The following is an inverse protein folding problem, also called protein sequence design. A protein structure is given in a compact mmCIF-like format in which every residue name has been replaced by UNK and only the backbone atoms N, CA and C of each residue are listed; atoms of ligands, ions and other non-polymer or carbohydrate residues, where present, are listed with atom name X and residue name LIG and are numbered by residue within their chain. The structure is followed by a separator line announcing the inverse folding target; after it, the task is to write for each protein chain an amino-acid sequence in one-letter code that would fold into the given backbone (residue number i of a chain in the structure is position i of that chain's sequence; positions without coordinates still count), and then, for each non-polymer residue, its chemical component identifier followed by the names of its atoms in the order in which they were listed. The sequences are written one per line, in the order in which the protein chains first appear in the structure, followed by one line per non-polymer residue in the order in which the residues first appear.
data_IF_416716167085
#
_entry.id   IF_416716167085
#
_cell.length_a   1.000
_cell.length_b   1.000
_cell.length_c   1.000
_cell.angle_alpha   90.00
_cell.angle_beta   90.00
_cell.angle_gamma   90.00
#
_symmetry.space_group_name_H-M   'P 1'
#
loop_
_entity.id
_entity.type
_entity.pdbx_description
1 polymer ?
#
# COMPACT_ATOMS: atom_id res chain seq x y z
N UNK A 1 -8.74 1.36 1.91
CA UNK A 1 -9.40 -0.11 1.50
C UNK A 1 -10.98 0.38 1.23
N UNK A 2 -11.12 1.88 1.16
CA UNK A 2 -12.19 2.71 0.58
C UNK A 2 -12.46 2.76 -0.54
N UNK A 3 -11.66 2.11 -1.39
CA UNK A 3 -12.04 2.39 -2.75
C UNK A 3 -11.99 1.39 -3.84
N UNK A 4 -13.29 0.99 -4.23
CA UNK A 4 -13.72 0.15 -5.06
C UNK A 4 -13.23 -1.28 -4.73
N UNK A 5 -12.37 -1.72 -3.68
CA UNK A 5 -12.25 -3.22 -3.57
C UNK A 5 -13.25 -3.81 -2.43
N UNK A 6 -13.87 -5.00 -2.77
CA UNK A 6 -14.63 -5.67 -1.69
C UNK A 6 -14.06 -6.54 -0.91
N UNK A 7 -14.24 -6.57 0.74
CA UNK A 7 -14.21 -7.28 1.62
C UNK A 7 -14.70 -7.24 2.32
N UNK A 8 -13.77 -8.45 3.38
CA UNK A 8 -14.84 -8.93 4.51
C UNK A 8 -13.74 -8.88 5.34
N UNK A 9 -14.51 -9.01 6.59
CA UNK A 9 -13.91 -7.97 8.24
C UNK A 9 -14.69 -9.73 9.26
N UNK A 10 -13.22 -10.36 9.67
CA UNK A 10 -13.55 -11.33 10.86
C UNK A 10 -13.33 -11.02 11.94
N UNK A 11 -14.50 -10.38 12.60
CA UNK A 11 -14.24 -10.40 14.11
C UNK A 11 -14.96 -11.40 15.14
N UNK A 12 -14.83 -11.24 15.92
CA UNK A 12 -15.54 -12.34 17.58
C UNK A 12 -16.64 -11.65 18.45
N UNK A 13 -16.57 -10.34 17.89
CA UNK A 13 -17.55 -9.46 19.01
C UNK A 13 -18.55 -8.95 17.64
N UNK A 14 -19.53 -8.61 17.83
CA UNK A 14 -20.67 -8.17 16.89
C UNK A 14 -21.06 -7.10 17.14
N UNK A 15 -21.27 -6.58 18.17
CA UNK A 15 -21.87 -5.40 18.42
C UNK A 15 -20.72 -4.32 17.47
N UNK A 16 -19.07 -4.59 17.51
CA UNK A 16 -17.85 -3.81 16.55
C UNK A 16 -18.68 -3.70 14.97
N UNK A 17 -18.98 -5.40 14.39
CA UNK A 17 -19.20 -5.35 13.32
C UNK A 17 -20.43 -4.80 12.99
N UNK A 18 -21.62 -4.92 13.87
CA UNK A 18 -23.06 -4.01 13.52
C UNK A 18 -22.38 -2.35 13.15
N UNK A 19 -22.27 -1.62 14.24
CA UNK A 19 -21.49 -0.07 14.43
C UNK A 19 -20.84 -0.39 12.65
N UNK A 20 -19.69 -1.17 12.60
CA UNK A 20 -19.03 -0.62 11.16
C UNK A 20 -20.10 -1.15 10.08
N UNK A 21 -20.79 -1.62 10.17
CA UNK A 21 -22.09 -1.66 9.06
C UNK A 21 -23.02 -0.69 8.93
N UNK A 22 -23.31 -0.28 10.06
CA UNK A 22 -23.93 1.05 9.87
C UNK A 22 -23.59 2.46 9.83
N UNK A 23 -22.53 1.97 10.11
CA UNK A 23 -21.14 3.40 9.33
C UNK A 23 -21.02 3.15 8.05
N UNK A 24 -20.78 1.85 7.51
CA UNK A 24 -20.53 1.70 5.85
C UNK A 24 -21.18 0.65 5.24
N UNK A 25 -22.04 1.14 4.71
CA UNK A 25 -23.45 0.45 3.77
C UNK A 25 -22.71 -0.78 2.70
N UNK A 26 -22.56 -2.11 2.87
CA UNK A 26 -22.15 -3.08 1.69
C UNK A 26 -20.83 -3.91 2.67
N UNK A 27 -20.16 -3.67 3.48
CA UNK A 27 -19.57 -4.20 4.21
C UNK A 27 -19.79 -5.33 4.55
N UNK A 28 -19.36 -6.72 4.20
CA UNK A 28 -18.78 -8.19 4.19
C UNK A 28 -18.44 -8.65 5.47
N UNK A 29 -19.34 -9.38 6.51
CA UNK A 29 -18.03 -10.05 7.39
C UNK A 29 -18.39 -11.04 8.07
N UNK A 30 -17.91 -11.90 8.74
CA UNK A 30 -17.43 -13.04 9.10
C UNK A 30 -17.52 -12.79 10.75
N UNK A 31 -18.46 -12.95 12.05
CA UNK A 31 -18.46 -13.83 13.16
C UNK A 31 -17.79 -14.74 13.18
N UNK A 32 -16.76 -14.62 13.82
CA UNK A 32 -15.81 -15.93 14.19
C UNK A 32 -14.29 -15.66 14.97
N UNK A 33 -13.99 -16.46 15.13
CA UNK A 33 -12.54 -16.70 15.74
C UNK A 33 -11.66 -17.00 14.40
N UNK A 34 -11.03 -15.77 14.16
CA UNK A 34 -10.20 -15.71 12.81
C UNK A 34 -8.66 -16.74 13.02
N UNK A 35 -8.29 -16.96 14.09
CA UNK A 35 -7.39 -18.59 13.91
C UNK A 35 -8.00 -19.69 13.90
N UNK A 36 -9.25 -19.74 13.28
CA UNK A 36 -9.82 -21.42 12.54
C UNK A 36 -10.02 -21.31 11.32
N UNK A 37 -9.62 -22.48 10.42
CA UNK A 37 -9.97 -22.61 9.54
C UNK A 37 -10.71 -22.09 8.29
N UNK A 38 -12.18 -22.84 9.62
CA UNK A 38 -13.38 -22.65 9.27
C UNK A 38 -14.06 -21.38 8.77
N UNK A 39 -13.54 -20.26 9.80
CA UNK A 39 -13.71 -18.49 9.87
C UNK A 39 -13.21 -18.49 8.46
N UNK A 40 -11.96 -18.83 8.48
CA UNK A 40 -11.05 -18.34 7.34
C UNK A 40 -12.06 -18.69 5.98
N UNK A 41 -12.19 -19.87 5.77
CA UNK A 41 -12.68 -20.17 4.31
C UNK A 41 -14.19 -19.91 4.33
N UNK A 42 -15.21 -19.68 5.09
CA UNK A 42 -16.07 -18.82 5.53
C UNK A 42 -16.04 -17.63 4.73
N UNK A 43 -14.69 -16.76 4.99
CA UNK A 43 -14.88 -15.79 4.66
C UNK A 43 -14.38 -15.56 3.04
N UNK A 44 -13.98 -16.65 2.38
CA UNK A 44 -13.25 -16.69 1.15
C UNK A 44 -11.97 -16.84 1.53
N UNK A 45 -11.29 -17.22 1.62
CA UNK A 45 -9.41 -17.11 2.16
C UNK A 45 -9.09 -17.72 0.86
N UNK A 46 -9.35 -18.52 0.48
CA UNK A 46 -9.24 -19.41 -0.61
C UNK A 46 -9.13 -18.80 -2.36
N UNK A 47 -9.87 -17.88 -2.39
CA UNK A 47 -10.18 -17.11 -3.52
C UNK A 47 -9.68 -15.07 -3.21
N UNK A 48 -8.84 -14.78 -2.15
CA UNK A 48 -8.77 -13.75 -1.60
C UNK A 48 -7.19 -13.52 -2.01
N UNK A 49 -7.30 -11.71 -2.60
CA UNK A 49 -5.81 -11.36 -3.41
C UNK A 49 -5.11 -11.01 -2.08
N UNK A 50 -5.62 -10.49 -0.91
CA UNK A 50 -5.01 -10.31 0.13
C UNK A 50 -5.60 -10.80 1.55
N UNK A 51 -4.86 -10.85 2.71
CA UNK A 51 -5.10 -10.90 3.57
C UNK A 51 -4.30 -9.56 4.58
N UNK A 52 -5.27 -9.22 5.94
CA UNK A 52 -4.58 -7.80 6.68
C UNK A 52 -4.99 -8.81 7.54
N UNK A 53 -3.90 -9.08 8.94
CA UNK A 53 -3.98 -9.60 10.65
C UNK A 53 -3.79 -8.29 11.13
N UNK A 54 -4.61 -7.77 12.14
CA UNK A 54 -4.22 -7.17 13.26
C UNK A 54 -4.67 -7.32 14.36
N UNK A 55 -4.75 -8.47 15.02
CA UNK A 55 -5.27 -9.38 16.03
C UNK A 55 -4.33 -8.59 17.51
N UNK A 56 -4.93 -8.43 18.53
CA UNK A 56 -3.97 -8.11 19.63
C UNK A 56 -2.98 -9.01 20.32
N UNK A 57 -2.59 -10.35 19.87
CA UNK A 57 -1.97 -10.98 20.31
C UNK A 57 -1.34 -11.39 18.99
N UNK A 58 0.46 -11.55 19.18
CA UNK A 58 1.28 -11.79 18.19
C UNK A 58 1.06 -13.46 17.65
N UNK A 59 0.59 -14.15 18.67
CA UNK A 59 0.50 -15.91 18.35
C UNK A 59 -0.67 -15.87 17.62
N UNK A 60 -1.62 -15.06 17.73
CA UNK A 60 -3.39 -15.33 17.25
C UNK A 60 -2.60 -14.96 15.29
N UNK A 61 -2.08 -13.66 15.42
CA UNK A 61 -1.32 -13.39 14.06
C UNK A 61 -0.72 -14.36 13.63
N UNK A 62 0.23 -15.15 14.00
CA UNK A 62 0.83 -16.16 13.82
C UNK A 62 0.43 -17.24 13.29
N UNK A 63 -0.99 -17.65 13.94
CA UNK A 63 -1.75 -18.89 13.58
C UNK A 63 -2.57 -18.49 12.42
N UNK A 64 -2.81 -17.19 12.09
CA UNK A 64 -4.05 -16.76 11.01
C UNK A 64 -2.62 -16.79 9.73
N UNK A 65 -1.93 -16.35 9.78
CA UNK A 65 -0.43 -16.21 8.52
C UNK A 65 -0.10 -17.38 8.03
N UNK A 66 0.15 -19.03 9.27
CA UNK A 66 0.02 -20.41 9.01
C UNK A 66 -0.92 -20.96 8.17
N UNK A 67 -2.30 -20.63 8.61
CA UNK A 67 -3.30 -21.42 8.03
C UNK A 67 -3.65 -20.52 7.02
N UNK A 68 -3.75 -18.85 6.50
CA UNK A 68 -3.52 -18.39 5.46
C UNK A 68 -3.06 -19.28 4.32
N UNK A 69 -1.38 -19.13 4.78
CA UNK A 69 -0.62 -19.63 4.22
C UNK A 69 -0.95 -21.11 3.27
N UNK A 70 -1.07 -22.15 4.03
CA UNK A 70 -1.52 -23.38 3.64
C UNK A 70 -2.85 -23.49 2.98
N UNK A 71 -3.57 -22.40 3.37
CA UNK A 71 -5.22 -22.48 2.19
C UNK A 71 -4.87 -21.63 1.21
N UNK A 72 -4.45 -20.40 1.10
CA UNK A 72 -3.94 -19.81 -0.28
C UNK A 72 -2.70 -19.80 -0.42
N UNK A 73 -1.84 -20.32 -1.74
CA UNK A 73 -0.16 -20.39 -1.19
C UNK A 73 0.29 -18.71 -1.96
N UNK A 74 -0.49 -18.14 -2.81
CA UNK A 74 -0.45 -17.04 -3.43
C UNK A 74 -0.95 -15.63 -3.29
N UNK A 75 -1.74 -15.73 -2.12
CA UNK A 75 -2.17 -14.64 -1.22
C UNK A 75 -1.18 -13.69 -1.01
N UNK A 76 -1.27 -12.44 -0.71
CA UNK A 76 -0.32 -11.19 -0.22
C UNK A 76 -1.04 -11.33 1.30
N UNK A 77 0.12 -11.50 2.86
CA UNK A 77 -0.40 -11.85 3.62
C UNK A 77 0.40 -10.25 4.38
N UNK A 78 -0.15 -9.15 4.82
CA UNK A 78 0.46 -8.33 5.85
C UNK A 78 -0.24 -8.71 7.34
N UNK A 79 0.97 -8.75 8.17
CA UNK A 79 0.33 -9.12 9.37
C UNK A 79 0.95 -7.84 10.63
N UNK A 80 -0.19 -7.16 11.63
CA UNK A 80 0.93 -6.62 12.72
C UNK A 80 1.79 -7.56 13.29
N UNK A 81 2.59 -6.70 14.05
CA UNK A 81 3.71 -7.72 15.33
C UNK A 81 3.84 -6.27 15.91
N UNK A 82 4.01 -6.65 17.01
CA UNK A 82 4.72 -6.13 18.35
C UNK A 82 5.81 -5.30 18.53
N UNK A 83 6.28 -6.30 18.27
CA UNK A 83 8.03 -6.05 18.08
C UNK A 83 8.94 -6.42 17.71
N UNK A 84 9.94 -6.35 17.28
CA UNK A 84 11.02 -6.70 15.86
C UNK A 84 11.14 -8.52 15.98
N UNK A 85 11.23 -9.21 17.28
CA UNK A 85 11.54 -10.49 17.48
C UNK A 85 10.10 -11.10 16.91
N UNK A 86 8.85 -10.90 17.09
CA UNK A 86 7.84 -11.01 16.16
C UNK A 86 7.87 -10.86 14.70
N UNK A 87 8.06 -9.79 14.56
CA UNK A 87 8.32 -9.57 13.31
C UNK A 87 8.91 -10.55 12.24
N UNK A 88 10.33 -10.55 13.40
CA UNK A 88 11.29 -12.08 12.31
C UNK A 88 10.00 -13.32 12.15
N UNK A 89 9.66 -13.49 13.04
CA UNK A 89 8.58 -15.27 13.31
C UNK A 89 7.26 -14.94 11.98
N UNK A 90 6.34 -13.60 12.13
CA UNK A 90 5.41 -13.78 10.60
C UNK A 90 5.82 -13.59 9.51
N UNK A 91 7.49 -13.18 9.25
CA UNK A 91 7.98 -12.63 8.21
C UNK A 91 8.42 -14.87 7.28
N UNK A 92 9.00 -15.14 8.67
CA UNK A 92 9.43 -16.65 8.29
C UNK A 92 8.11 -17.59 8.09
N UNK A 93 7.14 -17.41 8.67
CA UNK A 93 5.71 -18.31 8.37
C UNK A 93 4.66 -17.71 7.44
N UNK A 94 5.29 -17.22 6.81
CA UNK A 94 4.74 -16.84 5.31
C UNK A 94 3.87 -15.61 5.30
N UNK A 95 4.26 -14.89 6.10
CA UNK A 95 4.11 -12.88 5.89
C UNK A 95 4.43 -12.14 4.71
N UNK A 96 3.94 -11.77 4.23
CA UNK A 96 4.68 -10.93 2.72
C UNK A 96 5.51 -9.66 3.39
N UNK A 97 4.46 -8.85 4.23
CA UNK A 97 4.80 -7.84 4.78
C UNK A 97 4.62 -7.89 6.63
N UNK A 98 5.21 -7.10 7.67
CA UNK A 98 4.60 -7.06 8.64
C UNK A 98 4.87 -5.59 9.06
N UNK A 99 4.24 -5.08 10.31
CA UNK A 99 3.89 -3.63 10.53
C UNK A 99 3.79 -3.72 11.79
N UNK A 100 4.67 -2.82 12.31
CA UNK A 100 4.78 -2.42 14.26
C UNK A 100 3.84 -1.09 14.29
N UNK A 101 2.89 -1.37 14.30
CA UNK A 101 1.77 0.30 14.69
C UNK A 101 2.08 0.99 15.39
N UNK A 102 2.38 0.52 16.71
CA UNK A 102 2.50 1.44 17.98
C UNK A 102 3.97 2.44 17.44
N UNK A 103 5.04 1.62 16.84
CA UNK A 103 6.42 2.02 16.50
C UNK A 103 6.48 3.32 16.22
N UNK A 104 5.20 3.07 14.77
CA UNK A 104 4.89 3.82 13.89
C UNK A 104 4.13 5.01 14.33
N UNK A 105 2.95 4.99 14.91
CA UNK A 105 2.36 6.21 16.04
C UNK A 105 3.58 6.44 16.90
N UNK A 106 3.99 5.65 17.36
CA UNK A 106 5.17 6.59 18.82
C UNK A 106 6.05 7.61 17.87
N UNK A 107 6.71 6.64 16.47
CA UNK A 107 7.38 8.12 16.10
C UNK A 107 7.24 9.14 15.48
N UNK A 108 5.72 8.71 14.98
CA UNK A 108 4.97 9.75 14.29
C UNK A 108 4.82 10.63 15.63
N UNK A 109 3.98 10.47 16.44
CA UNK A 109 4.21 11.40 17.62
C UNK A 109 5.20 12.25 18.26
N UNK A 110 6.07 11.65 18.05
CA UNK A 110 7.91 11.78 18.19
C UNK A 110 8.32 13.13 17.44
N UNK A 111 8.26 13.04 16.32
CA UNK A 111 8.57 14.22 15.49
C UNK A 111 7.43 15.01 15.22
N UNK A 112 6.16 15.06 15.83
CA UNK A 112 5.06 15.86 15.97
C UNK A 112 5.60 16.58 16.70
N UNK A 113 6.36 16.34 18.00
CA UNK A 113 7.29 17.65 18.57
C UNK A 113 8.30 18.09 18.04
N UNK A 114 8.91 17.64 17.65
CA UNK A 114 10.37 17.97 16.83
C UNK A 114 10.07 18.49 15.65
N UNK A 115 9.70 18.58 14.59
CA UNK A 115 9.54 18.81 13.24
C UNK A 115 7.81 18.46 12.91
N UNK A 116 7.17 19.78 13.89
CA UNK A 116 5.84 19.87 13.68
C UNK A 116 5.60 19.91 11.71
N UNK A 117 6.03 20.74 11.53
CA UNK A 117 5.44 21.55 10.21
C UNK A 117 6.02 20.27 9.04
N UNK A 118 6.79 19.37 8.79
CA UNK A 118 7.12 18.54 8.23
C UNK A 118 6.58 17.27 8.62
N UNK A 119 6.17 16.69 9.66
CA UNK A 119 5.50 16.17 10.27
C UNK A 119 3.82 16.16 9.42
N UNK A 120 3.20 17.24 10.02
CA UNK A 120 1.90 17.69 9.11
C UNK A 120 1.82 18.06 7.54
N UNK A 121 2.89 17.97 7.10
CA UNK A 121 2.96 18.10 5.47
C UNK A 121 2.85 16.77 4.98
N UNK A 122 4.29 15.62 5.53
CA UNK A 122 3.78 14.30 5.32
C UNK A 122 2.14 13.45 5.24
N UNK A 123 1.99 14.21 6.41
CA UNK A 123 0.69 13.73 6.98
C UNK A 123 -0.79 14.40 5.68
N UNK A 124 -0.81 15.82 5.13
CA UNK A 124 -1.10 16.21 4.20
C UNK A 124 -1.19 15.55 2.81
N UNK A 125 0.42 15.18 2.54
CA UNK A 125 0.53 14.34 1.55
C UNK A 125 -0.19 12.23 1.03
N UNK A 126 -0.13 12.13 2.59
CA UNK A 126 -0.68 11.03 3.01
C UNK A 126 -2.35 10.99 3.17
N UNK A 127 -2.81 11.74 2.77
CA UNK A 127 -4.02 12.21 3.40
C UNK A 127 -4.65 12.10 1.49
N UNK A 128 -5.26 10.82 1.01
CA UNK A 128 -5.85 11.09 -0.18
C UNK A 128 -6.95 11.51 -0.30
N UNK A 129 -8.06 11.75 0.52
CA UNK A 129 -8.98 12.45 1.16
C UNK A 129 -9.01 13.66 0.54
N UNK A 130 -8.16 14.73 0.95
CA UNK A 130 -8.07 16.23 1.24
C UNK A 130 -7.24 16.76 0.19
N UNK A 131 -6.66 15.84 -0.64
CA UNK A 131 -6.20 16.46 -1.26
C UNK A 131 -5.50 16.03 -2.81
N UNK A 132 -5.32 16.86 -4.24
CA UNK A 132 -5.43 16.06 -5.61
C UNK A 132 -3.69 15.22 -5.84
N UNK A 133 -3.03 15.03 -4.58
CA UNK A 133 -1.65 14.51 -4.73
C UNK A 133 -1.82 12.95 -4.98
N UNK A 134 -1.03 12.42 -5.88
CA UNK A 134 -1.21 11.02 -6.05
C UNK A 134 0.23 10.81 -6.08
N UNK A 135 0.45 9.83 -5.61
CA UNK A 135 1.64 8.46 -5.36
C UNK A 135 1.82 7.64 -6.57
N UNK A 136 2.49 7.39 -7.61
CA UNK A 136 2.50 6.24 -8.41
C UNK A 136 3.63 5.81 -8.59
N UNK A 137 3.89 4.47 -9.14
CA UNK A 137 4.91 3.34 -9.06
C UNK A 137 4.71 3.41 -10.47
N UNK A 138 5.97 3.01 -11.31
CA UNK A 138 5.76 2.47 -12.77
C UNK A 138 7.49 2.07 -12.67
N UNK A 139 7.87 1.07 -13.72
CA UNK A 139 9.11 0.12 -13.86
C UNK A 139 9.51 1.30 -15.47
N UNK A 140 10.79 1.42 -15.28
CA UNK A 140 11.32 1.85 -16.78
C UNK A 140 10.34 1.58 -18.10
N UNK A 141 10.51 -0.14 -17.99
CA UNK A 141 10.20 -0.88 -18.88
C UNK A 141 9.10 -0.59 -19.33
N UNK A 142 7.66 -0.02 -18.87
CA UNK A 142 5.83 0.02 -18.79
C UNK A 142 6.19 1.61 -19.69
N UNK A 143 7.14 2.27 -19.81
CA UNK A 143 7.03 3.53 -20.17
C UNK A 143 7.41 3.53 -21.59
N UNK A 144 7.53 2.06 -22.33
CA UNK A 144 7.91 1.93 -23.87
C UNK A 144 9.35 1.99 -24.40
N UNK A 145 9.93 2.71 -23.38
CA UNK A 145 11.98 3.12 -23.85
C UNK A 145 12.54 1.75 -23.95
N UNK A 146 13.07 2.30 -24.90
CA UNK A 146 13.52 0.66 -25.77
C UNK A 146 15.39 0.74 -25.42
N UNK A 147 15.86 1.96 -24.38
CA UNK A 147 16.99 2.18 -24.17
C UNK A 147 17.15 0.83 -22.88
N UNK A 148 17.93 0.20 -22.74
CA UNK A 148 18.29 -0.88 -21.59
C UNK A 148 18.66 0.62 -20.73
N UNK A 149 19.18 1.27 -20.59
CA UNK A 149 19.25 2.57 -19.38
C UNK A 149 19.34 3.69 -20.10
N UNK A 150 18.80 4.59 -19.48
CA UNK A 150 18.87 5.81 -19.74
C UNK A 150 18.88 6.82 -18.57
N UNK A 151 19.38 8.07 -18.69
CA UNK A 151 19.31 9.43 -17.97
C UNK A 151 17.72 9.77 -17.84
N UNK A 152 17.90 10.08 -16.28
CA UNK A 152 16.36 10.59 -15.58
C UNK A 152 15.85 12.19 -16.44
N UNK A 153 16.30 12.69 -17.12
CA UNK A 153 16.50 13.76 -17.51
C UNK A 153 15.65 13.79 -18.71
N UNK A 154 16.68 12.52 -19.63
CA UNK A 154 15.72 12.74 -20.87
C UNK A 154 14.33 12.04 -21.17
N UNK A 155 14.07 11.76 -20.28
CA UNK A 155 12.36 10.92 -19.91
C UNK A 155 11.53 12.43 -20.00
N UNK A 156 12.06 13.05 -19.21
CA UNK A 156 11.30 14.53 -19.40
C UNK A 156 9.87 14.65 -18.81
N UNK A 157 9.61 13.31 -17.87
CA UNK A 157 8.07 13.42 -16.82
C UNK A 157 7.68 14.90 -16.54
N UNK A 158 8.63 15.91 -16.16
CA UNK A 158 8.84 16.97 -15.91
C UNK A 158 7.71 17.93 -16.51
N UNK A 159 8.24 18.07 -18.40
CA UNK A 159 8.25 18.59 -18.82
C UNK A 159 6.47 18.73 -19.55
N UNK A 160 6.54 17.14 -19.96
CA UNK A 160 5.31 16.53 -20.51
C UNK A 160 4.01 16.46 -19.75
N UNK A 161 4.17 15.88 -18.58
CA UNK A 161 3.11 15.53 -17.34
C UNK A 161 3.36 16.43 -16.23
N UNK A 162 4.40 17.34 -15.77
CA UNK A 162 4.37 17.94 -14.50
C UNK A 162 4.85 17.40 -13.38
N UNK A 163 5.03 15.89 -14.11
CA UNK A 163 5.12 15.10 -12.64
C UNK A 163 6.85 14.71 -12.49
N UNK A 164 6.97 14.44 -11.24
CA UNK A 164 8.25 14.79 -10.09
C UNK A 164 8.43 12.91 -9.57
N UNK A 165 9.70 12.64 -10.46
CA UNK A 165 10.45 11.30 -9.78
C UNK A 165 10.97 11.89 -8.23
N UNK A 166 10.55 10.82 -7.30
CA UNK A 166 11.11 11.56 -6.12
C UNK A 166 12.12 10.68 -5.29
N UNK A 167 11.80 9.30 -5.93
CA UNK A 167 12.70 8.37 -6.02
C UNK A 167 12.87 7.14 -6.79
N UNK A 168 14.04 6.83 -6.89
CA UNK A 168 14.12 5.44 -7.83
C UNK A 168 14.43 4.24 -6.52
N UNK A 169 13.62 3.22 -7.04
CA UNK A 169 14.48 1.81 -6.32
C UNK A 169 14.52 0.97 -7.64
N UNK A 170 16.14 0.25 -7.18
CA UNK A 170 16.88 -0.11 -8.19
C UNK A 170 16.46 -1.54 -8.43
N UNK A 171 17.18 -2.45 -9.10
CA UNK A 171 16.41 -3.76 -9.18
C UNK A 171 17.34 -5.10 -8.06
N UNK A 172 18.35 -4.26 -7.09
CA UNK A 172 18.96 -4.69 -5.67
C UNK A 172 17.99 -3.80 -4.52
N UNK A 173 16.93 -3.27 -4.66
CA UNK A 173 15.96 -3.27 -4.06
C UNK A 173 16.84 -1.55 -3.06
N UNK A 174 17.58 -1.32 -3.39
CA UNK A 174 17.81 0.19 -3.16
C UNK A 174 17.83 1.44 -3.51
N UNK A 175 17.41 2.29 -2.38
CA UNK A 175 16.51 3.43 -3.17
C UNK A 175 17.41 4.43 -3.31
N UNK A 176 17.50 5.56 -4.14
CA UNK A 176 17.99 6.83 -4.76
C UNK A 176 16.75 7.47 -4.46
N UNK A 177 17.02 8.28 -3.23
CA UNK A 177 15.96 9.29 -2.87
C UNK A 177 16.36 11.06 -3.59
N UNK A 178 15.86 11.62 -4.32
CA UNK A 178 16.08 12.55 -5.04
C UNK A 178 16.60 12.84 -6.16
N UNK A 179 16.57 11.75 -7.33
CA UNK A 179 17.12 11.52 -8.10
C UNK A 179 17.85 12.80 -8.72
N UNK A 180 19.13 12.92 -9.09
CA UNK A 180 19.57 13.95 -9.98
C UNK A 180 19.33 13.46 -11.67
N UNK A 181 19.05 14.84 -12.30
CA UNK A 181 18.74 14.21 -13.59
C UNK A 181 19.53 13.39 -14.68
N UNK A 182 20.60 13.76 -13.51
CA UNK A 182 21.87 12.99 -14.72
C UNK A 182 21.66 11.50 -14.05
N UNK A 183 21.19 11.20 -12.94
CA UNK A 183 20.36 9.91 -12.74
C UNK A 183 20.48 9.10 -13.90
N UNK A 184 21.24 7.76 -13.98
CA UNK A 184 20.85 6.32 -14.87
C UNK A 184 20.01 5.58 -14.30
N UNK A 185 19.08 4.68 -15.41
CA UNK A 185 17.67 4.14 -14.47
C UNK A 185 17.76 2.98 -15.65
N UNK A 186 18.05 1.77 -14.83
CA UNK A 186 17.29 0.77 -15.87
C UNK A 186 16.08 -0.40 -15.79
N UNK A 187 15.88 -0.85 -16.85
CA UNK A 187 14.74 -1.12 -17.30
C UNK A 187 13.95 -1.72 -16.22
N UNK A 188 14.29 -2.60 -15.38
CA UNK A 188 13.38 -3.12 -13.93
C UNK A 188 13.40 -2.19 -12.96
N UNK A 189 14.15 -0.97 -12.81
CA UNK A 189 13.75 -0.13 -11.75
C UNK A 189 12.66 0.26 -11.88
N UNK A 190 12.04 0.84 -10.63
CA UNK A 190 10.85 1.46 -10.20
C UNK A 190 10.93 3.16 -10.24
N UNK A 191 10.40 4.16 -10.79
CA UNK A 191 10.02 4.97 -10.45
C UNK A 191 9.20 5.59 -9.50
N UNK A 192 9.43 5.89 -8.61
CA UNK A 192 8.53 6.51 -7.52
C UNK A 192 8.13 7.99 -7.73
N UNK A 193 6.87 8.12 -8.40
CA UNK A 193 6.47 9.61 -8.74
C UNK A 193 5.93 10.50 -7.75
N UNK A 194 5.09 11.50 -7.99
CA UNK A 194 4.72 12.79 -7.27
C UNK A 194 4.15 13.25 -8.32
N UNK A 195 2.66 13.58 -8.30
CA UNK A 195 2.23 14.84 -9.07
C UNK A 195 0.09 14.51 -8.63
N UNK A 196 -0.31 15.71 -9.15
CA UNK A 196 -1.41 15.68 -8.88
C UNK A 196 -2.43 14.22 -10.01
N UNK A 197 -3.51 13.93 -9.30
CA UNK A 197 -4.22 13.06 -10.14
C UNK A 197 -4.16 13.79 -12.00
N UNK A 198 -4.50 14.81 -12.13
CA UNK A 198 -4.77 15.18 -13.46
C UNK A 198 -2.97 15.03 -14.15
N UNK A 199 -2.21 15.11 -13.31
CA UNK A 199 -1.32 15.09 -14.13
C UNK A 199 -0.01 13.71 -14.49
N UNK A 200 -0.69 12.81 -13.24
CA UNK A 200 -0.53 11.05 -13.78
C UNK A 200 -1.76 10.84 -14.71
N UNK A 201 -2.62 11.25 -14.59
CA UNK A 201 -3.33 10.85 -15.99
C UNK A 201 -2.78 11.45 -17.29
N UNK A 202 -2.34 12.34 -17.26
CA UNK A 202 -1.57 13.20 -18.35
C UNK A 202 -0.44 12.19 -18.91
N UNK A 203 0.22 11.84 -17.64
CA UNK A 203 1.62 10.54 -17.83
C UNK A 203 0.88 9.59 -18.31
N UNK A 204 0.00 8.62 -18.09
CA UNK A 204 -1.00 7.63 -18.66
C UNK A 204 -0.63 7.83 -20.22
N UNK A 205 -1.59 9.09 -20.37
CA UNK A 205 -1.71 8.78 -21.62
C UNK A 205 -0.93 9.26 -22.90
N UNK A 206 0.11 10.36 -22.21
CA UNK A 206 1.42 9.99 -22.90
C UNK A 206 2.58 8.85 -23.09
N UNK A 207 2.46 8.36 -22.22
CA UNK A 207 3.29 6.70 -22.39
C UNK A 207 2.51 5.43 -22.21
N UNK A 208 1.64 5.79 -22.69
CA UNK A 208 0.45 4.45 -22.39
C UNK A 208 0.42 3.41 -21.37
N UNK A 209 0.56 4.25 -20.24
CA UNK A 209 0.90 3.84 -19.10
C UNK A 209 -0.17 3.05 -18.71
N UNK A 210 -0.98 1.94 -17.39
CA UNK A 210 -2.05 1.92 -16.44
C UNK A 210 -1.12 1.97 -15.29
N UNK A 211 -1.47 2.96 -14.52
CA UNK A 211 -0.59 3.47 -13.19
C UNK A 211 -1.39 3.17 -12.34
N UNK A 212 -2.52 2.45 -12.07
CA UNK A 212 -3.81 1.64 -11.35
C UNK A 212 -3.94 2.97 -10.23
N UNK A 213 -4.21 4.46 -10.78
CA UNK A 213 -4.80 5.45 -10.31
C UNK A 213 -5.98 5.21 -9.95
N UNK A 214 -6.13 5.14 -8.24
CA UNK A 214 -7.18 4.57 -7.53
C UNK A 214 -7.97 6.48 -7.39
N UNK A 215 -8.85 6.96 -7.85
CA UNK A 215 -8.97 7.96 -8.04
C UNK A 215 -9.80 8.55 -6.65
N UNK A 216 -9.09 8.56 -5.87
CA UNK A 216 -9.87 9.33 -4.40
C UNK A 216 -11.04 10.75 -4.29
N UNK A 217 -11.24 10.72 -5.75
CA UNK A 217 -12.23 11.61 -5.42
C UNK A 217 -14.18 11.17 -5.62
N UNK A 218 -14.63 10.50 -4.78
CA UNK A 218 -15.83 10.44 -5.12
C UNK A 218 -16.17 11.65 -6.55
N UNK A 219 -17.12 11.50 -7.40
CA UNK A 219 -17.90 12.29 -8.07
C UNK A 219 -18.80 12.75 -7.40
N UNK A 220 -18.73 13.79 -6.30
CA UNK A 220 -19.93 14.42 -5.89
C UNK A 220 -19.70 15.78 -6.78
N UNK A 221 -20.52 15.78 -7.96
CA UNK A 221 -21.61 17.10 -7.79
C UNK A 221 -22.21 17.16 -9.45
N UNK A 222 -23.50 16.28 -9.23
CA UNK A 222 -24.62 16.65 -10.43
C UNK A 222 -25.89 16.39 -9.37
#
# INVERSE_FOLDING_TARGET
LEHDRQFVVIDKVVDDLIELRDHRKGVLFVKGDATKDEVLAEAGIDRAEALITALSEDADNLFVVLSTRQLNKDIKIISRAKDRKKKKKLLLSGADHTIMAEQIGGFYMANLVKKPHSTQFFTFLSDELDNNIVFAESKLIDLNIKKERIELRELNLRKYAGVYVIAIKDEDGTYVVNPGPQQTVGQDAKLIMLGTYDQMKSLETSYGLDLDLVSTFPNTLS
#
